data_IF_685454543885
#
_entry.id   IF_685454543885
#
_cell.length_a   1.000
_cell.length_b   1.000
_cell.length_c   1.000
_cell.angle_alpha   90.00
_cell.angle_beta   90.00
_cell.angle_gamma   90.00
#
_symmetry.space_group_name_H-M   'P 1'
#
loop_
_entity.id
_entity.type
_entity.pdbx_description
1 polymer ?
#
# COMPACT_ATOMS: atom_id res chain seq x y z
N UNK A 1 -0.30 11.36 -27.15
CA UNK A 1 -1.06 11.29 -26.11
C UNK A 1 0.15 10.71 -25.03
N UNK A 2 -0.15 9.06 -25.21
CA UNK A 2 1.00 8.12 -23.84
C UNK A 2 2.22 8.72 -24.15
N UNK A 3 3.19 8.89 -25.20
CA UNK A 3 4.53 8.86 -25.17
C UNK A 3 5.13 10.23 -24.83
N UNK A 4 3.69 11.60 -24.93
CA UNK A 4 3.76 12.69 -24.74
C UNK A 4 3.94 12.92 -23.17
N UNK A 5 2.58 12.23 -22.44
CA UNK A 5 2.93 12.47 -20.87
C UNK A 5 3.76 11.24 -20.39
N UNK A 6 4.34 10.30 -20.77
CA UNK A 6 5.66 10.16 -20.20
C UNK A 6 6.78 10.66 -20.43
N UNK A 7 7.25 11.52 -21.92
CA UNK A 7 8.23 12.24 -21.30
C UNK A 7 7.64 13.59 -20.50
N UNK A 8 7.02 13.79 -20.74
CA UNK A 8 6.30 15.45 -19.67
C UNK A 8 6.71 14.75 -18.25
N UNK A 9 6.45 13.82 -17.61
CA UNK A 9 6.77 12.67 -16.83
C UNK A 9 8.73 12.95 -17.04
N UNK A 10 9.05 12.43 -17.39
CA UNK A 10 10.85 12.00 -17.31
C UNK A 10 11.68 12.78 -17.93
N UNK A 11 10.93 14.16 -18.17
CA UNK A 11 11.87 15.53 -18.28
C UNK A 11 11.48 16.44 -17.10
N UNK A 12 11.04 16.43 -16.19
CA UNK A 12 10.78 16.43 -14.64
C UNK A 12 12.43 16.57 -14.36
N UNK A 13 13.45 17.47 -14.40
CA UNK A 13 15.03 16.92 -14.12
C UNK A 13 14.92 17.18 -12.29
N UNK A 14 13.49 17.44 -11.53
CA UNK A 14 13.83 17.14 -10.06
C UNK A 14 13.86 16.27 -10.02
N UNK A 15 13.06 15.03 -10.54
CA UNK A 15 12.66 13.34 -10.19
C UNK A 15 13.71 12.69 -11.11
N UNK A 16 14.14 13.19 -12.27
CA UNK A 16 14.85 12.09 -12.89
C UNK A 16 16.00 13.05 -13.86
N UNK A 17 16.71 12.35 -13.88
CA UNK A 17 18.00 12.51 -14.58
C UNK A 17 18.44 11.37 -15.74
N UNK A 18 18.05 12.10 -17.13
CA UNK A 18 19.08 11.03 -18.35
C UNK A 18 20.42 10.39 -18.18
N UNK A 19 20.62 9.53 -18.39
CA UNK A 19 21.93 8.47 -18.58
C UNK A 19 22.46 8.37 -20.17
N UNK A 20 23.63 8.36 -20.06
CA UNK A 20 24.49 8.20 -20.95
C UNK A 20 24.54 7.40 -21.88
N UNK A 21 24.20 6.20 -20.58
CA UNK A 21 24.20 5.09 -20.83
C UNK A 21 23.66 3.95 -20.23
N UNK A 22 23.89 2.63 -20.57
CA UNK A 22 23.34 1.46 -19.57
C UNK A 22 24.18 1.24 -18.12
N UNK A 23 23.36 1.38 -17.43
CA UNK A 23 24.40 1.61 -16.08
C UNK A 23 24.04 0.24 -15.06
N UNK A 24 23.41 -0.97 -16.26
CA UNK A 24 23.41 -2.23 -15.06
C UNK A 24 24.56 -3.03 -14.98
N UNK A 25 25.58 -2.87 -15.68
CA UNK A 25 27.18 -3.54 -15.17
C UNK A 25 27.74 -2.52 -13.67
N UNK A 26 27.57 -1.64 -13.88
CA UNK A 26 27.99 -0.61 -13.02
C UNK A 26 27.40 -0.99 -11.65
N UNK A 27 25.80 -0.95 -11.75
CA UNK A 27 25.09 -1.36 -10.67
C UNK A 27 25.27 -2.71 -10.54
N UNK A 28 25.64 -3.61 -11.18
CA UNK A 28 26.00 -4.79 -10.36
C UNK A 28 27.31 -5.18 -9.71
N UNK A 29 28.02 -4.44 -10.19
CA UNK A 29 29.57 -4.29 -9.65
C UNK A 29 29.25 -3.79 -7.51
N UNK A 30 28.36 -2.11 -7.98
CA UNK A 30 28.19 -2.11 -6.66
C UNK A 30 27.16 -2.52 -5.80
N UNK A 31 26.48 -4.05 -6.32
CA UNK A 31 26.19 -4.75 -5.55
C UNK A 31 26.42 -5.90 -5.25
N UNK A 32 27.68 -6.68 -6.20
CA UNK A 32 28.83 -7.41 -5.50
C UNK A 32 29.28 -6.95 -4.58
N UNK A 33 29.57 -6.23 -4.94
CA UNK A 33 31.10 -5.74 -3.77
C UNK A 33 30.37 -5.33 -2.18
N UNK A 34 28.96 -5.08 -2.01
CA UNK A 34 28.22 -4.99 -0.80
C UNK A 34 27.87 -6.12 -0.28
N UNK A 35 27.31 -7.18 -1.52
CA UNK A 35 27.13 -8.78 -0.68
C UNK A 35 28.34 -8.90 -0.69
N UNK A 36 29.49 -9.47 -1.15
CA UNK A 36 30.54 -10.18 -1.04
C UNK A 36 31.02 -9.33 0.74
N UNK A 37 30.83 -8.06 1.30
CA UNK A 37 31.77 -7.38 2.63
C UNK A 37 30.19 -8.25 3.59
N UNK A 38 29.09 -7.93 3.05
CA UNK A 38 28.25 -8.41 3.63
C UNK A 38 28.35 -9.94 4.11
N UNK A 39 28.98 -11.38 3.39
CA UNK A 39 29.22 -12.40 3.71
C UNK A 39 30.39 -12.63 4.53
N UNK A 40 31.05 -11.88 4.00
CA UNK A 40 32.99 -11.89 4.34
C UNK A 40 32.58 -12.03 5.83
N UNK A 41 31.62 -10.93 6.54
CA UNK A 41 31.35 -10.38 8.23
C UNK A 41 29.99 -11.32 8.41
N UNK A 42 29.98 -12.42 7.54
CA UNK A 42 28.98 -13.14 8.25
C UNK A 42 27.68 -12.63 8.74
N UNK A 43 27.04 -11.16 8.07
CA UNK A 43 25.73 -10.96 8.31
C UNK A 43 24.58 -10.84 7.47
N UNK A 44 25.15 -12.24 6.47
CA UNK A 44 24.15 -13.21 5.53
C UNK A 44 25.05 -14.26 5.27
N UNK A 45 23.93 -14.96 5.31
CA UNK A 45 24.16 -16.55 4.78
C UNK A 45 24.54 -16.42 3.12
N UNK A 46 25.79 -18.00 3.02
CA UNK A 46 25.43 -17.88 1.50
C UNK A 46 24.27 -18.31 0.62
N UNK A 47 23.24 -18.65 1.04
CA UNK A 47 21.65 -18.46 0.37
C UNK A 47 21.53 -17.09 0.27
N UNK A 48 21.63 -16.46 1.14
CA UNK A 48 21.02 -14.52 1.00
C UNK A 48 21.99 -14.15 0.12
N UNK A 49 23.37 -14.18 -0.13
CA UNK A 49 23.99 -13.88 -0.96
C UNK A 49 23.61 -14.36 -2.06
N UNK A 50 23.46 -15.16 -2.79
CA UNK A 50 23.01 -15.68 -3.83
C UNK A 50 21.93 -15.86 -4.06
N UNK A 51 20.80 -15.10 -3.17
CA UNK A 51 19.37 -14.40 -3.18
C UNK A 51 19.38 -12.85 -4.42
N UNK A 52 20.74 -12.01 -3.26
CA UNK A 52 20.82 -11.16 -3.80
C UNK A 52 21.61 -10.33 -5.12
N UNK A 53 22.17 -11.33 -5.48
CA UNK A 53 23.11 -11.30 -6.33
C UNK A 53 22.14 -11.86 -7.98
N UNK A 54 21.50 -10.88 -8.48
CA UNK A 54 20.37 -11.08 -9.95
C UNK A 54 21.97 -11.51 -11.25
N UNK A 55 22.08 -12.65 -11.53
CA UNK A 55 23.12 -13.20 -12.25
C UNK A 55 22.74 -12.18 -13.97
N UNK A 56 21.55 -12.45 -13.99
CA UNK A 56 21.28 -12.20 -15.85
C UNK A 56 20.45 -10.69 -15.58
N UNK A 57 20.56 -10.02 -14.89
CA UNK A 57 19.59 -8.59 -14.74
C UNK A 57 18.62 -8.17 -15.75
N UNK A 58 17.29 -8.06 -15.73
CA UNK A 58 16.89 -7.51 -16.58
C UNK A 58 16.85 -5.83 -16.43
N UNK A 59 17.18 -4.48 -17.53
CA UNK A 59 17.25 -3.49 -17.32
C UNK A 59 15.81 -3.23 -17.17
N UNK A 60 15.28 -2.85 -15.93
CA UNK A 60 13.60 -1.61 -15.40
C UNK A 60 13.40 -1.10 -16.94
N UNK A 61 12.24 -1.42 -16.97
CA UNK A 61 11.23 -0.46 -17.86
C UNK A 61 10.02 0.44 -17.13
N UNK A 62 10.45 1.88 -17.85
CA UNK A 62 9.44 2.29 -17.63
C UNK A 62 7.93 2.60 -18.09
N UNK A 63 6.63 2.45 -17.54
CA UNK A 63 4.99 2.89 -18.28
C UNK A 63 4.33 3.59 -17.40
N UNK A 64 3.75 4.08 -18.03
CA UNK A 64 2.12 4.64 -17.01
C UNK A 64 0.61 4.07 -17.16
N UNK A 65 0.52 4.45 -16.02
CA UNK A 65 -1.51 3.70 -15.86
C UNK A 65 -1.97 5.20 -15.83
N UNK A 66 -3.17 5.13 -16.92
CA UNK A 66 -3.72 6.33 -16.92
C UNK A 66 -4.90 6.61 -15.55
N UNK A 67 -4.84 7.65 -14.79
CA UNK A 67 -5.80 7.58 -14.11
C UNK A 67 -6.96 8.47 -14.74
N UNK A 68 -7.86 7.33 -14.96
CA UNK A 68 -9.24 7.88 -15.42
C UNK A 68 -10.08 8.54 -15.20
N UNK A 69 -9.67 7.99 -13.53
CA UNK A 69 -11.14 8.32 -12.46
C UNK A 69 -11.07 10.18 -12.13
N UNK A 70 -10.11 10.54 -12.55
CA UNK A 70 -9.60 12.13 -12.30
C UNK A 70 -10.12 13.16 -12.91
N UNK A 71 -10.82 12.47 -14.26
CA UNK A 71 -11.90 13.63 -14.89
C UNK A 71 -10.98 14.51 -15.74
N UNK A 72 -10.12 14.14 -15.80
CA UNK A 72 -8.91 15.14 -16.85
C UNK A 72 -8.77 14.26 -17.94
N UNK A 73 -8.46 14.98 -19.27
CA UNK A 73 -8.43 14.73 -20.81
C UNK A 73 -7.34 15.55 -21.43
N UNK A 74 -6.07 14.54 -21.58
CA UNK A 74 -5.58 13.40 -20.72
C UNK A 74 -5.67 12.99 -19.60
N UNK A 75 -6.00 11.61 -19.06
CA UNK A 75 -5.88 11.42 -17.54
C UNK A 75 -4.61 11.22 -17.36
N UNK A 76 -4.17 12.02 -16.34
CA UNK A 76 -2.79 11.93 -15.82
C UNK A 76 -2.24 10.77 -15.44
N UNK A 77 -0.85 10.20 -16.17
CA UNK A 77 -0.62 8.82 -15.84
C UNK A 77 0.43 9.02 -14.45
N UNK A 78 0.27 7.39 -13.87
CA UNK A 78 1.01 6.99 -12.61
C UNK A 78 2.00 6.39 -13.22
N UNK A 79 3.03 7.01 -12.97
CA UNK A 79 4.65 5.91 -13.69
C UNK A 79 4.59 4.77 -12.77
N UNK A 80 5.02 4.09 -13.30
CA UNK A 80 5.62 3.05 -12.89
C UNK A 80 6.62 1.91 -13.66
N UNK A 81 7.82 1.84 -13.06
CA UNK A 81 8.65 1.04 -13.42
C UNK A 81 9.10 -0.26 -13.04
N UNK A 82 8.77 -1.25 -13.94
CA UNK A 82 8.64 -2.84 -13.96
C UNK A 82 10.35 -3.23 -13.67
N UNK A 83 10.40 -3.56 -12.51
CA UNK A 83 11.78 -3.63 -11.66
C UNK A 83 11.65 -5.58 -11.89
N UNK A 84 10.80 -6.17 -12.07
CA UNK A 84 10.79 -7.78 -12.11
C UNK A 84 12.49 -8.40 -12.95
N UNK A 85 13.11 -9.24 -12.38
CA UNK A 85 14.34 -9.29 -13.15
C UNK A 85 15.33 -8.76 -12.60
N UNK A 86 15.12 -7.55 -12.54
CA UNK A 86 16.40 -6.92 -12.41
C UNK A 86 17.34 -7.04 -11.16
N UNK A 87 18.48 -6.02 -11.31
CA UNK A 87 19.53 -6.22 -10.59
C UNK A 87 18.96 -5.76 -8.86
N UNK A 88 18.06 -4.55 -8.97
CA UNK A 88 17.69 -3.99 -7.46
C UNK A 88 16.69 -4.62 -6.65
N UNK A 89 15.92 -5.74 -7.56
CA UNK A 89 14.53 -6.22 -6.93
C UNK A 89 15.14 -6.81 -6.24
N UNK A 90 16.36 -8.20 -5.81
CA UNK A 90 16.44 -8.59 -4.37
C UNK A 90 16.47 -7.57 -3.39
N UNK A 91 17.53 -6.87 -4.05
CA UNK A 91 17.89 -5.65 -2.41
C UNK A 91 16.10 -5.18 -1.79
N UNK A 92 15.71 -4.49 -2.80
CA UNK A 92 14.05 -4.38 -2.86
C UNK A 92 13.48 -5.72 -1.38
N UNK A 93 13.42 -6.64 -2.07
CA UNK A 93 12.59 -7.63 -1.22
C UNK A 93 13.19 -7.96 0.08
N UNK A 94 14.48 -8.25 -0.08
CA UNK A 94 15.30 -8.10 1.20
C UNK A 94 15.11 -6.85 2.11
N UNK A 95 15.12 -5.91 2.13
CA UNK A 95 15.10 -4.71 2.60
C UNK A 95 13.63 -4.32 3.24
N UNK A 96 12.68 -4.90 2.21
CA UNK A 96 11.12 -4.69 3.07
C UNK A 96 11.42 -5.59 3.88
N UNK A 97 11.54 -6.93 3.72
CA UNK A 97 11.72 -7.84 4.95
C UNK A 97 11.66 -7.37 6.27
N UNK A 98 12.83 -6.86 6.45
CA UNK A 98 12.81 -5.74 7.45
C UNK A 98 12.28 -4.75 7.80
N UNK A 99 11.45 -4.21 7.02
CA UNK A 99 11.04 -2.77 7.22
C UNK A 99 9.61 -3.06 7.64
N UNK A 100 9.05 -4.17 7.40
CA UNK A 100 7.49 -4.80 7.31
C UNK A 100 7.36 -4.94 8.69
N UNK A 101 7.55 -5.78 9.62
CA UNK A 101 7.40 -5.71 11.04
C UNK A 101 7.70 -4.33 11.44
N UNK A 102 8.16 -3.34 11.29
CA UNK A 102 8.26 -2.35 11.64
C UNK A 102 6.84 -1.05 11.52
N UNK A 103 6.41 -0.96 10.11
CA UNK A 103 5.58 -0.88 9.19
C UNK A 103 4.31 -0.93 10.35
N UNK A 104 3.95 -2.71 10.64
CA UNK A 104 2.61 -3.32 11.33
C UNK A 104 2.46 -2.95 12.73
N UNK A 105 3.80 -2.03 13.13
CA UNK A 105 3.52 -1.38 15.01
C UNK A 105 3.32 -0.09 14.89
N UNK A 106 3.26 0.51 13.49
CA UNK A 106 3.14 1.97 13.57
C UNK A 106 1.79 2.27 14.10
N UNK A 107 1.33 3.14 14.84
CA UNK A 107 0.32 3.49 15.59
C UNK A 107 -1.17 3.82 14.61
N UNK A 108 -0.66 4.41 13.63
CA UNK A 108 -1.53 5.53 12.83
C UNK A 108 -1.60 4.39 11.52
N UNK A 109 -1.21 3.10 11.79
CA UNK A 109 -1.42 2.18 10.30
C UNK A 109 -2.61 1.28 10.23
N UNK A 110 -3.34 1.22 9.09
CA UNK A 110 -4.08 0.86 8.42
C UNK A 110 -3.93 -0.40 7.96
N UNK A 111 -4.21 -1.92 7.91
CA UNK A 111 -3.90 -2.96 7.05
C UNK A 111 -4.44 -2.74 5.42
N UNK A 112 -5.51 -2.58 5.91
CA UNK A 112 -6.79 -3.09 4.81
C UNK A 112 -8.21 -2.81 5.38
N UNK A 113 -9.19 -2.77 4.03
CA UNK A 113 -10.72 -1.95 4.31
C UNK A 113 -11.26 -2.86 5.44
N UNK A 114 -10.88 -4.06 6.28
CA UNK A 114 -11.57 -5.16 7.21
C UNK A 114 -10.94 -4.14 8.50
N UNK A 115 -9.76 -4.04 8.63
CA UNK A 115 -9.07 -3.37 9.72
C UNK A 115 -10.02 -1.91 10.03
N UNK A 116 -10.65 -1.31 8.91
CA UNK A 116 -11.00 0.22 8.99
C UNK A 116 -12.62 -0.17 9.32
N UNK A 117 -13.40 -0.78 8.86
CA UNK A 117 -14.74 -1.10 9.32
C UNK A 117 -14.99 -1.23 11.11
N UNK A 118 -13.27 -2.40 11.25
CA UNK A 118 -13.89 -2.64 12.75
C UNK A 118 -13.57 -1.74 13.65
N UNK A 119 -12.13 -0.90 13.31
CA UNK A 119 -12.07 0.28 13.86
C UNK A 119 -13.29 1.53 14.11
N UNK A 120 -13.60 1.64 12.92
CA UNK A 120 -14.84 2.58 12.82
C UNK A 120 -16.44 1.70 13.44
N UNK A 121 -16.32 0.75 14.13
CA UNK A 121 -17.38 0.09 14.60
C UNK A 121 -17.18 0.33 16.18
N UNK A 122 -15.81 0.44 16.58
CA UNK A 122 -15.10 0.08 17.55
C UNK A 122 -15.17 2.00 18.21
N UNK A 123 -15.35 2.82 17.63
CA UNK A 123 -15.24 4.00 17.74
C UNK A 123 -16.55 4.32 17.84
N UNK A 124 -16.76 5.44 19.25
CA UNK A 124 -18.03 6.26 19.05
C UNK A 124 -17.88 7.76 18.80
N UNK A 125 -18.71 7.92 17.64
CA UNK A 125 -18.76 8.92 16.95
C UNK A 125 -20.00 10.12 17.26
N UNK A 126 -19.96 11.21 17.41
CA UNK A 126 -21.23 12.17 17.59
C UNK A 126 -20.88 12.75 16.00
N UNK A 127 -21.87 12.85 15.26
CA UNK A 127 -21.85 13.50 14.34
C UNK A 127 -22.34 15.04 14.49
N UNK A 128 -23.08 14.99 15.44
CA UNK A 128 -23.43 16.72 15.98
C UNK A 128 -21.92 17.39 15.95
N UNK A 129 -21.12 17.45 16.49
CA UNK A 129 -20.04 17.83 17.13
C UNK A 129 -18.27 17.20 16.35
N UNK A 130 -18.46 16.07 15.79
CA UNK A 130 -17.58 15.62 15.10
C UNK A 130 -17.37 15.58 13.52
N UNK A 131 -15.98 15.99 12.87
CA UNK A 131 -16.73 15.71 11.13
C UNK A 131 -15.86 14.66 11.33
N UNK A 132 -15.92 13.91 10.04
CA UNK A 132 -15.43 12.81 9.45
C UNK A 132 -14.49 13.73 7.95
N UNK A 133 -13.63 13.39 8.21
CA UNK A 133 -12.41 13.87 6.83
C UNK A 133 -11.53 12.50 6.34
N UNK A 134 -11.35 12.90 5.06
CA UNK A 134 -10.50 11.99 4.45
C UNK A 134 -9.19 12.93 3.83
N UNK A 135 -8.63 12.49 3.99
CA UNK A 135 -6.99 13.34 3.34
C UNK A 135 -5.82 12.15 2.35
N UNK A 136 -5.47 12.78 1.23
CA UNK A 136 -5.21 11.84 -0.09
C UNK A 136 -3.64 12.61 0.25
N UNK A 137 -2.53 11.89 0.14
CA UNK A 137 -1.30 12.90 0.08
C UNK A 137 -1.01 12.33 -1.22
N UNK A 138 -0.63 13.67 -2.19
CA UNK A 138 -0.36 13.98 -3.15
C UNK A 138 1.39 13.62 -3.92
N UNK A 139 0.89 12.35 -4.56
CA UNK A 139 2.03 11.68 -5.16
C UNK A 139 3.06 11.42 -4.49
N UNK A 140 2.78 10.82 -3.62
CA UNK A 140 3.71 10.23 -2.21
C UNK A 140 4.59 9.98 -2.55
N UNK A 141 5.06 8.66 -3.40
CA UNK A 141 6.00 7.76 -4.09
C UNK A 141 7.21 9.25 -4.68
N UNK A 142 6.79 9.75 -5.60
CA UNK A 142 8.06 11.14 -5.98
C UNK A 142 8.48 11.85 -5.22
N UNK A 143 7.54 12.20 -4.07
CA UNK A 143 8.08 13.55 -3.07
C UNK A 143 8.60 13.01 -1.95
N UNK A 144 9.27 11.53 -1.57
CA UNK A 144 9.45 11.09 -0.54
C UNK A 144 11.28 11.74 -0.69
N UNK A 145 11.52 12.74 0.02
CA UNK A 145 13.23 12.78 0.25
C UNK A 145 13.66 11.73 0.71
N UNK A 146 15.02 11.06 -0.36
CA UNK A 146 15.75 10.06 -0.30
C UNK A 146 16.45 10.23 1.30
N UNK A 147 17.13 10.62 1.30
CA UNK A 147 18.27 10.89 2.93
C UNK A 147 17.84 11.04 3.79
N UNK A 148 16.49 12.03 4.13
CA UNK A 148 15.77 12.15 5.08
C UNK A 148 15.05 10.64 5.78
N UNK A 149 14.78 10.28 4.40
CA UNK A 149 13.85 8.94 4.70
C UNK A 149 14.77 7.73 5.06
N UNK A 150 16.35 8.16 4.90
CA UNK A 150 17.56 6.69 4.73
C UNK A 150 17.78 6.97 6.71
N UNK A 151 17.96 8.30 7.15
CA UNK A 151 17.72 8.57 8.23
C UNK A 151 17.00 8.37 9.17
N UNK A 152 15.52 8.41 8.63
CA UNK A 152 14.13 7.64 9.32
C UNK A 152 14.87 6.05 9.56
N UNK A 153 14.99 5.60 8.70
CA UNK A 153 14.77 3.86 8.81
C UNK A 153 15.83 3.71 9.40
N UNK A 154 17.32 4.31 9.14
CA UNK A 154 18.73 3.95 10.46
C UNK A 154 17.95 3.84 11.91
N UNK A 155 17.64 5.46 11.98
CA UNK A 155 16.79 5.01 13.60
C UNK A 155 15.93 3.96 13.80
N UNK A 156 15.17 3.76 13.13
CA UNK A 156 14.38 3.01 13.35
C UNK A 156 14.43 1.25 12.94
N UNK A 157 15.42 0.80 12.70
CA UNK A 157 16.31 -0.52 12.53
C UNK A 157 16.80 -0.45 14.08
N UNK A 158 17.97 0.36 14.42
CA UNK A 158 18.55 0.58 15.57
C UNK A 158 17.35 0.70 16.77
N UNK A 159 16.45 1.16 16.62
CA UNK A 159 15.37 1.02 17.90
C UNK A 159 14.76 -0.21 18.07
N UNK A 160 14.69 -0.69 16.64
CA UNK A 160 13.68 -2.13 16.69
C UNK A 160 14.93 -3.47 16.36
N UNK A 161 15.60 -3.44 16.41
CA UNK A 161 16.99 -4.54 15.99
C UNK A 161 18.46 -4.35 17.27
N UNK A 162 18.39 -3.05 18.20
CA UNK A 162 19.12 -3.01 18.99
C UNK A 162 19.17 -4.11 20.31
N UNK A 163 18.10 -4.89 20.68
CA UNK A 163 18.22 -5.81 21.30
C UNK A 163 18.05 -7.08 20.93
N UNK A 164 17.80 -7.32 19.66
CA UNK A 164 18.36 -8.62 18.78
C UNK A 164 19.29 -8.79 18.20
N UNK A 165 20.00 -10.28 18.75
CA UNK A 165 20.83 -10.96 18.11
C UNK A 165 20.65 -11.33 15.88
N UNK A 166 20.16 -10.55 15.75
CA UNK A 166 20.06 -10.90 14.07
C UNK A 166 20.98 -10.82 13.85
N UNK A 167 21.22 -11.73 12.76
CA UNK A 167 22.51 -11.71 12.30
C UNK A 167 22.90 -10.76 11.14
N UNK A 168 21.87 -10.31 10.36
CA UNK A 168 22.34 -8.73 9.37
C UNK A 168 21.99 -7.62 10.42
N UNK A 169 23.53 -6.79 10.34
CA UNK A 169 23.03 -5.26 11.18
C UNK A 169 22.41 -4.00 10.27
N UNK A 170 21.55 -3.54 11.09
CA UNK A 170 20.81 -2.77 10.81
C UNK A 170 21.50 -1.46 9.81
N UNK A 171 22.98 -1.36 9.71
CA UNK A 171 23.70 -0.80 8.94
C UNK A 171 23.91 -1.07 7.43
N UNK A 172 23.81 -2.21 7.35
CA UNK A 172 24.02 -3.59 6.01
C UNK A 172 23.29 -3.47 5.61
N UNK A 173 21.65 -3.42 6.25
CA UNK A 173 20.11 -3.32 5.93
C UNK A 173 20.09 -1.96 4.92
N UNK A 174 20.70 -0.79 5.84
CA UNK A 174 20.71 0.86 5.17
C UNK A 174 21.54 0.89 4.27
N UNK A 175 22.62 0.19 3.83
CA UNK A 175 23.98 0.47 2.52
C UNK A 175 22.82 -0.27 1.09
N UNK A 176 22.00 -1.82 1.85
CA UNK A 176 21.42 -2.45 0.58
C UNK A 176 20.05 -1.30 0.08
N UNK A 177 19.34 -0.65 1.33
CA UNK A 177 18.11 0.69 0.91
C UNK A 177 18.90 1.87 0.25
N UNK A 178 19.65 2.42 0.64
CA UNK A 178 20.55 3.59 -0.29
C UNK A 178 20.82 3.12 -1.45
N UNK A 179 21.51 2.09 -1.68
CA UNK A 179 21.66 1.62 -3.26
C UNK A 179 20.73 1.34 -4.22
N UNK A 180 19.53 0.75 -3.65
CA UNK A 180 18.65 0.67 -4.37
C UNK A 180 17.31 1.70 -4.18
N UNK A 181 17.45 2.74 -3.85
CA UNK A 181 17.45 3.80 -3.47
C UNK A 181 18.24 4.85 -4.52
N UNK A 182 19.04 5.00 -4.68
CA UNK A 182 20.13 6.10 -5.06
C UNK A 182 20.28 5.30 -6.80
N UNK A 183 20.52 4.44 -6.76
CA UNK A 183 20.68 3.92 -8.03
C UNK A 183 19.61 2.92 -8.89
N UNK A 184 18.03 3.33 -8.67
CA UNK A 184 16.85 3.15 -9.51
C UNK A 184 16.94 3.45 -11.16
N UNK A 185 17.71 3.36 -11.41
CA UNK A 185 17.72 3.09 -13.07
C UNK A 185 16.58 2.16 -13.72
N UNK A 186 16.30 2.69 -15.19
CA UNK A 186 15.35 2.02 -16.00
C UNK A 186 15.24 2.70 -17.31
N UNK A 187 14.70 2.01 -18.61
CA UNK A 187 14.79 2.18 -19.26
C UNK A 187 13.32 2.84 -19.97
N UNK A 188 13.07 3.81 -20.87
CA UNK A 188 12.02 4.40 -21.47
C UNK A 188 12.61 4.51 -22.90
N UNK A 189 11.75 4.14 -24.09
CA UNK A 189 12.18 3.36 -25.62
C UNK A 189 13.33 3.48 -25.41
N UNK A 190 14.21 3.87 -26.58
CA UNK A 190 15.67 4.03 -26.11
C UNK A 190 16.64 4.37 -25.85
N UNK A 191 16.29 5.46 -24.48
CA UNK A 191 16.50 6.32 -23.37
C UNK A 191 16.67 5.54 -21.93
N UNK A 192 17.90 5.76 -21.56
CA UNK A 192 18.36 5.35 -19.72
C UNK A 192 18.23 6.41 -19.10
N UNK A 193 17.15 6.53 -17.34
CA UNK A 193 16.73 7.49 -16.67
C UNK A 193 17.15 6.89 -15.46
N UNK A 194 17.67 7.47 -14.42
CA UNK A 194 18.12 7.55 -13.14
C UNK A 194 16.96 8.52 -12.55
N UNK A 195 16.23 7.59 -11.16
CA UNK A 195 15.47 8.25 -10.34
C UNK A 195 16.19 8.91 -9.12
N UNK A 196 16.15 10.37 -9.02
CA UNK A 196 17.10 11.27 -8.49
C UNK A 196 16.26 11.90 -7.05
N UNK A 197 14.64 11.41 -7.07
CA UNK A 197 13.91 12.04 -6.15
C UNK A 197 13.10 10.85 -6.08
N UNK A 198 12.43 10.37 -4.76
CA UNK A 198 11.34 9.83 -4.33
C UNK A 198 11.98 8.79 -4.42
N UNK A 199 10.65 7.55 -4.38
CA UNK A 199 11.64 5.84 -4.60
C UNK A 199 10.24 5.50 -5.73
N UNK A 200 11.10 4.51 -6.87
CA UNK A 200 10.32 4.21 -8.06
C UNK A 200 9.38 3.41 -7.88
N UNK A 201 7.41 3.69 -7.79
CA UNK A 201 6.31 2.90 -8.21
C UNK A 201 6.75 1.36 -8.39
N UNK A 202 6.66 0.67 -7.66
CA UNK A 202 6.75 -0.57 -8.39
C UNK A 202 8.00 -1.54 -7.76
N UNK A 203 9.15 -0.79 -6.92
CA UNK A 203 9.57 -1.81 -6.09
C UNK A 203 9.07 -1.90 -4.85
N UNK A 204 9.32 -3.19 -4.43
CA UNK A 204 8.40 -3.93 -2.86
C UNK A 204 8.56 -3.18 -2.36
N UNK A 205 10.18 -2.94 -1.45
CA UNK A 205 10.07 -1.83 -0.77
C UNK A 205 9.57 -0.43 -0.78
N UNK A 206 9.15 -0.19 -1.41
CA UNK A 206 8.38 1.37 -1.86
C UNK A 206 7.18 1.70 -0.85
N UNK A 207 6.14 0.83 -0.49
CA UNK A 207 5.49 1.21 0.20
C UNK A 207 6.00 1.56 1.42
N UNK A 208 7.09 0.43 2.66
CA UNK A 208 7.34 0.46 3.53
C UNK A 208 8.19 2.05 4.04
N UNK A 209 9.07 2.42 2.34
CA UNK A 209 9.52 3.39 3.03
C UNK A 209 9.28 4.61 3.14
N UNK A 210 7.64 4.78 2.26
CA UNK A 210 6.67 5.21 2.55
C UNK A 210 5.75 5.95 3.82
N UNK A 211 5.20 4.58 4.22
CA UNK A 211 4.57 4.06 5.47
C UNK A 211 5.89 4.81 6.59
N UNK A 212 6.96 4.62 6.82
CA UNK A 212 8.29 4.80 7.44
C UNK A 212 8.27 6.52 7.85
N UNK A 213 8.44 7.04 6.23
CA UNK A 213 8.90 8.10 6.58
C UNK A 213 7.61 9.54 7.02
N UNK A 214 6.47 8.70 6.13
CA UNK A 214 4.85 9.77 6.49
C UNK A 214 4.29 9.51 8.39
N UNK A 215 5.18 8.28 8.52
CA UNK A 215 4.96 8.41 9.85
C UNK A 215 5.87 8.97 11.09
N UNK A 216 7.06 9.14 10.59
CA UNK A 216 7.69 10.15 10.81
C UNK A 216 7.58 11.81 11.25
N UNK A 217 7.01 11.78 9.83
CA UNK A 217 5.61 13.48 9.71
C UNK A 217 4.86 13.26 10.68
N UNK A 218 4.26 12.27 11.14
CA UNK A 218 2.96 12.03 11.89
C UNK A 218 3.31 12.44 13.31
N UNK A 219 4.54 11.62 13.80
CA UNK A 219 4.59 11.95 15.00
C UNK A 219 5.41 12.98 15.56
N UNK A 220 6.35 13.53 15.07
CA UNK A 220 6.95 14.18 14.55
C UNK A 220 6.37 16.16 14.38
N UNK A 221 5.16 15.75 14.21
CA UNK A 221 4.83 17.26 13.41
C UNK A 221 3.11 17.04 13.62
N UNK A 222 2.49 16.45 12.99
CA UNK A 222 0.88 15.97 13.00
C UNK A 222 0.30 15.68 14.62
N UNK A 223 0.97 15.10 14.99
CA UNK A 223 0.48 14.04 16.32
C UNK A 223 1.54 14.28 17.78
N UNK A 224 2.58 15.65 17.49
CA UNK A 224 3.51 16.38 18.61
C UNK A 224 2.25 16.75 19.22
N UNK A 225 2.91 17.22 20.58
CA UNK A 225 2.03 18.10 21.40
C UNK A 225 2.66 19.22 20.90
N UNK A 226 2.98 20.20 20.12
CA UNK A 226 3.04 21.42 19.92
C UNK A 226 2.16 21.91 18.67
N UNK A 227 1.35 20.55 18.03
CA UNK A 227 0.61 21.10 16.74
C UNK A 227 -0.76 21.85 17.84
N UNK A 228 -0.92 23.27 16.93
CA UNK A 228 -1.87 23.96 17.55
C UNK A 228 -3.36 23.52 17.78
N UNK A 229 -3.69 22.52 16.67
CA UNK A 229 -4.46 21.74 16.17
C UNK A 229 -4.51 20.34 16.53
N UNK A 230 -3.83 20.12 17.30
CA UNK A 230 -3.90 18.23 18.24
C UNK A 230 -4.83 17.94 18.93
N UNK A 231 -5.42 19.00 19.87
CA UNK A 231 -6.54 18.74 20.82
C UNK A 231 -7.97 18.14 20.13
N UNK A 232 -8.07 18.56 18.61
CA UNK A 232 -9.03 18.58 17.57
C UNK A 232 -8.71 17.37 16.76
N UNK A 233 -7.54 16.41 16.78
CA UNK A 233 -7.29 15.18 16.40
C UNK A 233 -7.72 14.48 17.13
N UNK A 234 -9.21 13.68 16.90
CA UNK A 234 -9.57 12.96 17.99
C UNK A 234 -9.24 11.42 17.65
N UNK A 235 -9.14 11.11 15.47
CA UNK A 235 -8.64 9.90 15.35
C UNK A 235 -7.89 10.33 13.97
N UNK A 236 -6.46 9.73 14.03
CA UNK A 236 -5.98 9.79 12.61
C UNK A 236 -5.13 8.61 12.67
N UNK A 237 -5.65 7.86 10.89
CA UNK A 237 -5.39 6.72 10.45
C UNK A 237 -4.73 6.99 9.11
N UNK A 238 -4.25 6.12 8.41
CA UNK A 238 -3.37 5.83 7.64
C UNK A 238 -3.78 4.65 6.68
N UNK A 239 -3.93 4.64 5.70
CA UNK A 239 -3.58 3.43 4.66
C UNK A 239 -2.62 3.92 3.19
N UNK A 240 -1.00 4.06 3.37
CA UNK A 240 -0.04 4.29 2.88
C UNK A 240 -0.44 5.69 2.18
N UNK A 241 -1.01 6.53 1.13
CA UNK A 241 -1.32 7.72 0.85
C UNK A 241 -2.84 8.33 1.50
N UNK A 242 -4.02 7.26 1.80
CA UNK A 242 -5.25 7.98 2.22
C UNK A 242 -5.40 7.79 3.99
N UNK A 243 -5.58 9.12 4.12
CA UNK A 243 -5.34 9.15 6.08
C UNK A 243 -7.28 8.99 6.25
N UNK A 244 -7.33 8.85 7.30
CA UNK A 244 -8.94 9.03 7.82
C UNK A 244 -8.39 9.85 8.94
N UNK A 245 -9.42 10.63 9.59
CA UNK A 245 -9.42 12.23 10.17
C UNK A 245 -10.34 11.94 10.99
N UNK A 246 -10.89 12.18 12.48
CA UNK A 246 -12.32 12.29 12.93
C UNK A 246 -11.69 13.48 13.64
N UNK A 247 -12.72 14.37 13.02
CA UNK A 247 -12.14 15.82 13.96
C UNK A 247 -12.89 16.56 14.57
N UNK A 248 -12.89 17.13 15.68
CA UNK A 248 -14.01 17.73 16.87
C UNK A 248 -13.95 19.28 16.55
N UNK A 249 -13.27 19.81 16.23
CA UNK A 249 -13.31 21.35 16.12
C UNK A 249 -14.32 21.46 14.75
N UNK A 250 -14.45 22.90 14.46
CA UNK A 250 -15.51 23.36 13.57
C UNK A 250 -14.91 23.24 12.30
N UNK A 251 -15.72 23.36 11.26
CA UNK A 251 -15.36 23.10 9.45
C UNK A 251 -14.43 23.98 9.22
N UNK A 252 -14.24 24.82 9.77
CA UNK A 252 -13.19 26.36 8.97
C UNK A 252 -11.81 26.10 9.80
N UNK A 253 -12.08 25.66 11.01
CA UNK A 253 -10.60 25.03 12.22
C UNK A 253 -9.95 23.97 11.47
N UNK A 254 -10.93 22.79 10.65
CA UNK A 254 -10.30 22.05 9.81
C UNK A 254 -9.29 22.60 8.66
N UNK A 255 -10.11 23.35 7.50
CA UNK A 255 -10.08 24.46 6.74
C UNK A 255 -8.50 25.01 7.18
N UNK A 256 -8.20 25.69 8.47
CA UNK A 256 -7.26 26.05 8.97
C UNK A 256 -6.14 25.22 9.25
N UNK A 257 -6.51 23.86 9.08
CA UNK A 257 -5.93 23.05 10.00
C UNK A 257 -4.85 22.04 8.45
N UNK A 258 -5.53 22.23 7.37
CA UNK A 258 -5.19 21.51 6.42
C UNK A 258 -4.16 22.71 5.38
N UNK A 259 -4.13 24.29 5.99
CA UNK A 259 -3.64 24.81 5.34
C UNK A 259 -1.98 25.23 6.31
N UNK A 260 -2.04 24.77 7.48
CA UNK A 260 -0.97 24.72 8.44
C UNK A 260 -0.46 23.40 7.90
N UNK A 261 -1.05 22.52 7.71
CA UNK A 261 -0.70 20.81 7.50
C UNK A 261 0.23 21.13 6.06
N UNK A 262 -0.11 21.76 5.53
CA UNK A 262 0.62 22.19 4.14
C UNK A 262 1.69 22.93 3.91
N UNK A 263 1.44 23.78 5.40
CA UNK A 263 2.70 24.78 5.44
C UNK A 263 3.88 23.65 6.27
N UNK A 264 3.41 23.23 6.80
CA UNK A 264 4.35 22.21 8.11
C UNK A 264 5.41 20.97 7.65
N UNK A 265 5.44 21.02 6.42
CA UNK A 265 6.25 19.75 5.72
C UNK A 265 6.82 20.57 4.44
N UNK A 266 7.85 20.36 3.81
CA UNK A 266 8.34 20.92 2.45
C UNK A 266 7.57 19.99 0.94
N UNK A 267 8.01 18.65 2.15
CA UNK A 267 7.78 17.48 0.95
C UNK A 267 6.25 16.73 0.87
N UNK A 268 5.70 16.83 1.70
CA UNK A 268 3.93 16.38 1.73
C UNK A 268 2.86 17.43 1.54
N UNK A 269 2.06 17.25 0.31
CA UNK A 269 0.95 18.10 0.54
C UNK A 269 -0.11 17.13 0.68
N UNK A 270 -1.34 17.62 1.48
CA UNK A 270 -2.66 16.73 1.57
C UNK A 270 -3.70 17.57 0.81
N UNK A 271 -4.58 17.19 0.17
CA UNK A 271 -5.50 17.15 -0.21
C UNK A 271 -7.13 16.99 0.93
N UNK A 272 -7.55 17.31 1.16
CA UNK A 272 -8.38 17.18 2.37
C UNK A 272 -9.74 17.14 1.98
N UNK A 273 -10.68 16.31 1.84
CA UNK A 273 -12.00 16.38 1.79
C UNK A 273 -12.80 16.33 3.26
N UNK A 274 -14.13 17.01 3.43
CA UNK A 274 -15.07 16.89 4.98
C UNK A 274 -15.89 15.76 4.12
N UNK A 275 -16.29 14.94 4.67
CA UNK A 275 -17.64 14.12 4.87
C UNK A 275 -19.46 14.58 5.07
N UNK A 276 -19.95 15.44 4.31
CA UNK A 276 -20.71 16.07 4.09
C UNK A 276 -22.32 15.02 4.05
N UNK A 277 -22.33 13.70 4.00
CA UNK A 277 -23.39 13.03 3.55
C UNK A 277 -23.69 11.79 4.50
N UNK A 278 -23.98 11.79 5.75
CA UNK A 278 -24.10 10.43 7.34
C UNK A 278 -25.56 9.96 6.00
N UNK A 279 -25.10 8.55 6.28
CA UNK A 279 -26.36 7.85 5.41
C UNK A 279 -26.59 7.13 7.02
N UNK A 280 -28.04 6.83 6.88
CA UNK A 280 -28.17 6.18 8.44
C UNK A 280 -27.96 6.58 9.78
N UNK A 281 -26.66 7.68 9.93
CA UNK A 281 -26.55 8.28 10.96
C UNK A 281 -25.58 7.16 11.63
N UNK A 282 -25.13 6.26 10.72
CA UNK A 282 -23.78 5.69 11.58
C UNK A 282 -22.40 6.25 9.98
N UNK A 283 -21.14 6.35 10.52
CA UNK A 283 -20.32 6.39 9.10
C UNK A 283 -20.08 5.14 8.72
N UNK A 284 -20.26 3.95 9.09
CA UNK A 284 -20.70 2.72 7.81
C UNK A 284 -21.86 2.88 6.59
N UNK A 285 -22.95 3.42 7.03
CA UNK A 285 -23.36 3.92 5.51
C UNK A 285 -23.11 4.85 4.71
N UNK A 286 -22.32 5.89 4.87
CA UNK A 286 -21.44 6.25 4.13
C UNK A 286 -20.85 5.78 3.59
N UNK A 287 -19.92 5.14 3.73
CA UNK A 287 -18.84 3.84 3.54
C UNK A 287 -19.39 2.98 1.86
N UNK A 288 -20.34 2.60 2.93
CA UNK A 288 -21.49 1.30 1.96
C UNK A 288 -22.15 1.82 0.49
N UNK A 289 -22.22 3.40 0.48
CA UNK A 289 -22.60 3.97 -0.45
C UNK A 289 -21.66 4.55 -1.63
N UNK A 290 -20.84 5.20 -0.88
CA UNK A 290 -19.46 5.34 -2.00
C UNK A 290 -18.62 4.03 -2.77
N UNK A 291 -19.16 2.81 -2.10
CA UNK A 291 -18.56 1.28 -3.20
C UNK A 291 -19.97 0.80 -4.41
N UNK A 292 -20.90 1.60 -3.99
CA UNK A 292 -22.14 1.39 -4.91
C UNK A 292 -22.32 2.17 -5.86
N UNK A 293 -21.40 3.13 -5.76
CA UNK A 293 -21.83 4.48 -6.72
C UNK A 293 -20.63 5.22 -7.48
N UNK A 294 -19.36 4.81 -6.84
CA UNK A 294 -17.81 4.93 -7.47
C UNK A 294 -17.18 3.71 -7.62
N UNK A 295 -16.93 2.92 -8.77
CA UNK A 295 -16.32 1.91 -9.56
C UNK A 295 -14.81 1.93 -9.19
N UNK A 296 -14.30 3.46 -9.41
CA UNK A 296 -12.94 3.38 -9.66
C UNK A 296 -12.02 4.35 -8.75
N UNK A 297 -12.26 4.85 -7.55
CA UNK A 297 -11.48 5.73 -6.59
C UNK A 297 -11.74 5.23 -4.78
N UNK A 298 -11.78 4.31 -4.57
CA UNK A 298 -10.98 4.38 -3.13
C UNK A 298 -10.82 2.64 -3.17
N UNK A 299 -9.63 3.27 -3.02
CA UNK A 299 -8.46 1.76 -2.21
C UNK A 299 -9.04 1.37 -0.59
N UNK A 300 -9.80 1.95 -0.48
CA UNK A 300 -11.02 1.84 0.59
C UNK A 300 -12.18 1.39 0.37
N UNK A 301 -12.89 0.71 -0.43
CA UNK A 301 -14.37 0.97 -1.18
C UNK A 301 -14.39 -0.76 -0.91
N UNK A 302 -14.67 -1.16 0.29
CA UNK A 302 -16.08 -2.21 0.81
C UNK A 302 -16.03 -3.80 0.41
N UNK A 303 -16.54 -4.55 0.98
CA UNK A 303 -17.26 -5.72 0.85
C UNK A 303 -17.68 -6.28 1.88
N UNK A 304 -19.14 -6.47 1.45
CA UNK A 304 -20.33 -6.85 2.03
C UNK A 304 -20.52 -8.19 2.12
N UNK A 305 -21.03 -9.02 3.64
CA UNK A 305 -22.11 -9.41 3.77
C UNK A 305 -23.35 -9.25 4.79
N UNK A 306 -24.11 -8.58 4.08
CA UNK A 306 -26.05 -8.52 4.59
C UNK A 306 -26.23 -8.14 6.50
N UNK A 307 -26.58 -7.30 6.28
CA UNK A 307 -27.64 -7.07 7.58
C UNK A 307 -29.02 -8.11 7.69
N UNK A 308 -29.21 -8.88 8.32
CA UNK A 308 -30.41 -10.15 8.02
C UNK A 308 -31.39 -9.01 7.28
N UNK A 309 -32.72 -9.60 6.65
CA UNK A 309 -33.76 -8.79 6.46
C UNK A 309 -34.48 -9.41 7.83
N UNK A 310 -35.43 -8.79 8.38
CA UNK A 310 -36.88 -9.22 9.67
C UNK A 310 -37.19 -10.00 8.39
N UNK A 311 -38.47 -11.26 8.99
CA UNK A 311 -39.03 -11.78 8.04
C UNK A 311 -40.22 -11.45 6.71
N UNK A 312 -39.65 -10.82 5.74
CA UNK A 312 -40.83 -11.17 4.71
C UNK A 312 -41.53 -12.11 4.77
N UNK A 313 -42.89 -12.03 5.50
CA UNK A 313 -44.05 -13.11 5.10
C UNK A 313 -43.91 -13.77 3.83
N UNK A 314 -43.58 -14.93 3.98
CA UNK A 314 -43.99 -15.77 2.31
C UNK A 314 -44.91 -15.07 1.01
N UNK A 315 -44.19 -14.90 0.39
CA UNK A 315 -45.27 -14.78 -0.71
C UNK A 315 -45.24 -16.20 -1.43
N UNK A 316 -46.07 -17.05 -1.84
CA UNK A 316 -46.69 -18.18 -2.38
C UNK A 316 -46.03 -18.90 -3.62
N UNK A 317 -45.62 -19.91 -3.49
CA UNK A 317 -44.82 -21.00 -3.94
C UNK A 317 -45.63 -21.21 -5.65
N UNK A 318 -44.96 -20.19 -6.60
CA UNK A 318 -45.52 -20.73 -7.98
C UNK A 318 -44.49 -19.95 -9.09
N UNK A 319 -43.18 -20.26 -9.30
CA UNK A 319 -42.30 -19.96 -10.37
C UNK A 319 -41.99 -21.28 -10.74
N UNK A 320 -42.05 -21.46 -12.57
CA UNK A 320 -41.31 -22.64 -12.65
C UNK A 320 -40.13 -22.94 -12.25
N UNK A 321 -39.12 -24.13 -12.44
CA UNK A 321 -37.93 -24.55 -12.31
C UNK A 321 -37.32 -23.98 -13.54
N UNK A 322 -37.66 -24.03 -14.79
CA UNK A 322 -36.84 -23.71 -15.52
C UNK A 322 -35.83 -22.45 -15.54
N UNK A 323 -36.35 -21.28 -14.47
CA UNK A 323 -36.14 -20.00 -14.32
C UNK A 323 -35.09 -20.08 -13.25
N UNK A 324 -35.59 -21.08 -12.38
CA UNK A 324 -34.52 -21.32 -11.31
C UNK A 324 -33.01 -22.11 -11.84
N UNK A 325 -32.85 -22.38 -12.97
CA UNK A 325 -31.91 -23.32 -13.56
C UNK A 325 -31.26 -22.44 -13.97
N UNK A 326 -31.61 -21.44 -14.51
CA UNK A 326 -31.09 -20.63 -15.82
C UNK A 326 -30.33 -19.00 -14.70
N UNK A 327 -30.88 -18.73 -13.46
CA UNK A 327 -30.41 -17.67 -12.76
C UNK A 327 -29.03 -18.22 -11.99
N UNK A 328 -29.49 -19.89 -11.53
CA UNK A 328 -28.09 -20.60 -11.11
C UNK A 328 -26.98 -20.91 -11.89
N UNK A 329 -27.44 -21.20 -12.97
CA UNK A 329 -26.04 -21.43 -14.61
C UNK A 329 -25.25 -19.81 -14.71
N UNK A 330 -26.40 -18.79 -15.10
CA UNK A 330 -25.23 -17.50 -14.88
C UNK A 330 -24.42 -17.00 -13.89
N UNK A 331 -24.97 -17.47 -12.18
CA UNK A 331 -24.13 -17.68 -10.55
C UNK A 331 -22.66 -18.37 -10.94
N UNK A 332 -23.11 -19.50 -11.60
CA UNK A 332 -21.59 -20.44 -12.01
C UNK A 332 -20.39 -19.93 -12.87
N UNK A 333 -21.28 -19.07 -13.59
CA UNK A 333 -19.99 -18.02 -14.55
C UNK A 333 -19.35 -17.35 -14.12
N UNK A 334 -19.43 -16.39 -13.02
CA UNK A 334 -19.71 -15.60 -12.53
C UNK A 334 -18.21 -15.78 -11.49
N UNK A 335 -18.39 -16.98 -11.56
CA UNK A 335 -17.49 -17.35 -10.12
C UNK A 335 -16.40 -17.95 -10.48
N UNK A 336 -15.83 -18.15 -11.70
CA UNK A 336 -14.44 -18.76 -12.29
C UNK A 336 -13.55 -17.71 -12.55
N UNK A 337 -13.61 -16.36 -12.60
CA UNK A 337 -12.74 -15.67 -12.55
C UNK A 337 -12.15 -15.20 -11.15
N UNK A 338 -10.89 -16.30 -11.03
CA UNK A 338 -9.80 -15.65 -9.73
C UNK A 338 -10.32 -15.12 -8.56
N UNK A 339 -10.51 -15.93 -7.35
CA UNK A 339 -10.64 -15.27 -5.63
C UNK A 339 -11.98 -15.43 -5.42
N UNK A 340 -12.10 -16.86 -5.01
CA UNK A 340 -13.07 -17.37 -3.38
C UNK A 340 -12.53 -18.54 -3.40
N UNK A 341 -11.29 -18.70 -2.50
CA UNK A 341 -11.39 -20.15 -1.25
C UNK A 341 -11.48 -19.67 0.15
N UNK A 342 -12.21 -18.95 0.93
CA UNK A 342 -12.89 -19.10 2.07
C UNK A 342 -14.45 -18.89 2.84
N UNK A 343 -14.93 -19.93 2.29
CA UNK A 343 -16.54 -20.58 2.43
C UNK A 343 -16.26 -21.96 2.60
N UNK A 344 -16.09 -22.48 3.65
CA UNK A 344 -16.90 -23.87 4.01
C UNK A 344 -15.67 -24.85 5.51
N UNK A 345 -15.96 -23.43 6.47
CA UNK A 345 -16.07 -23.72 8.03
C UNK A 345 -16.39 -22.97 8.67
N UNK A 346 -17.94 -22.87 8.58
CA UNK A 346 -18.92 -21.73 10.05
C UNK A 346 -20.61 -22.56 9.43
N UNK A 347 -20.89 -23.62 9.56
CA UNK A 347 -21.85 -24.03 9.30
C UNK A 347 -21.85 -25.26 9.94
N UNK A 348 -22.85 -25.24 11.49
CA UNK A 348 -22.51 -26.72 12.69
C UNK A 348 -22.54 -27.67 12.16
N UNK A 349 -22.04 -28.66 11.61
CA UNK A 349 -22.83 -29.98 11.62
C UNK A 349 -21.36 -30.63 11.20
N UNK A 350 -20.52 -30.52 12.26
CA UNK A 350 -18.96 -31.55 12.18
C UNK A 350 -19.58 -32.59 13.29
N UNK A 351 -20.26 -33.43 12.33
CA UNK A 351 -20.32 -35.34 12.70
C UNK A 351 -20.95 -35.79 11.70
N UNK A 352 -20.85 -35.66 10.72
CA UNK A 352 -21.89 -36.81 9.44
C UNK A 352 -21.28 -36.79 8.22
N UNK A 353 -19.67 -36.51 8.25
CA UNK A 353 -18.97 -36.56 6.95
C UNK A 353 -17.70 -37.73 6.74
N UNK A 354 -17.71 -37.78 8.44
CA UNK A 354 -16.46 -39.07 8.41
C UNK A 354 -17.25 -40.15 8.02
N UNK A 355 -17.92 -40.72 7.34
CA UNK A 355 -18.44 -42.12 6.90
C UNK A 355 -18.68 -42.37 5.03
N UNK A 356 -17.77 -41.88 4.76
CA UNK A 356 -17.96 -41.88 3.25
C UNK A 356 -16.02 -42.41 2.74
N UNK A 357 -16.28 -43.28 2.17
CA UNK A 357 -14.90 -44.29 1.59
C UNK A 357 -14.17 -43.59 0.11
N UNK A 358 -14.78 -42.24 -0.18
CA UNK A 358 -14.16 -41.47 -1.14
C UNK A 358 -13.10 -40.12 -1.23
N UNK A 359 -12.73 -40.62 0.11
CA UNK A 359 -11.73 -39.25 0.54
C UNK A 359 -10.58 -39.56 0.44
N UNK A 360 -10.04 -40.56 -0.44
CA UNK A 360 -8.87 -40.77 -0.89
C UNK A 360 -8.25 -40.14 -2.10
N UNK A 361 -6.98 -39.20 -1.98
CA UNK A 361 -6.37 -38.51 -3.06
C UNK A 361 -7.04 -37.07 -2.92
N UNK A 362 -6.32 -35.83 -3.47
CA UNK A 362 -6.35 -34.69 -3.33
C UNK A 362 -5.79 -33.91 -2.08
N UNK A 363 -4.80 -34.62 -1.46
CA UNK A 363 -3.96 -33.73 -0.12
C UNK A 363 -2.41 -34.07 -0.53
N UNK A 364 -1.90 -33.79 -1.48
CA UNK A 364 -0.33 -33.68 -1.53
C UNK A 364 0.07 -32.48 -2.11
N UNK A 365 0.68 -31.66 -1.64
CA UNK A 365 0.64 -30.03 -1.90
C UNK A 365 1.61 -29.26 -1.13
N UNK A 366 2.89 -30.14 -0.67
CA UNK A 366 4.18 -29.82 -0.13
C UNK A 366 4.15 -28.10 0.56
N UNK A 367 4.39 -28.44 2.29
CA UNK A 367 4.68 -28.03 3.60
C UNK A 367 6.56 -28.02 3.07
N UNK A 368 7.55 -26.82 2.83
CA UNK A 368 8.68 -26.55 3.27
C UNK A 368 8.61 -25.60 4.48
N UNK A 369 8.56 -26.01 5.50
CA UNK A 369 9.90 -26.01 6.33
C UNK A 369 11.34 -24.97 6.50
#
# INVERSE_FOLDING_TARGET
MYRDECNRLLWNTRHYKRLSRDPTIDVQEEITFLVSKGKENNWITDHEASYLIQTNPKIPYFYILPKVHKGKIPPPGRPIVSGIGSALEPLSKFVDFFLQPIVKRIPTYLKDTTHVLLLLESIAFDKSKELLITLDVESLYTNIPQEATLEVISNLLDVHMGGSQTQTPPGFILDLAHLALTRNYFKFEDSFFLQTQGTSMGSTFAPSLACLYVDHIERHTILHEDNPYRDQIKLWKRYIDDVLLIWTGSKEEAQAFAIWLNGANPFLTFTMNIVDKYHNGSVLGFIYKEYLSYRTDLHICIAIVSPMPEPLSLPNQTQPMSLQKELLGQHKQLCTSREVRKYDILSGDAQKVMSSPEAGEWCQGRVYE
#
